data_IF_772422798552
#
_entry.id   IF_772422798552
#
_cell.length_a   1.000
_cell.length_b   1.000
_cell.length_c   1.000
_cell.angle_alpha   90.00
_cell.angle_beta   90.00
_cell.angle_gamma   90.00
#
_symmetry.space_group_name_H-M   'P 1'
#
loop_
_entity.id
_entity.type
_entity.pdbx_description
1 polymer ?
#
# COMPACT_ATOMS: atom_id res chain seq x y z
N UNK A 1 -14.75 -7.46 7.80
CA UNK A 1 -14.06 -7.10 6.78
C UNK A 1 -14.88 -7.66 5.76
N UNK A 2 -15.07 -7.23 4.32
CA UNK A 2 -15.40 -7.87 3.17
C UNK A 2 -14.56 -9.17 2.69
N UNK A 3 -14.80 -9.81 2.19
CA UNK A 3 -14.16 -10.91 1.89
C UNK A 3 -14.50 -11.21 0.54
N UNK A 4 -13.18 -11.13 -0.31
CA UNK A 4 -13.42 -11.26 -2.11
C UNK A 4 -12.35 -12.56 -2.20
N UNK A 5 -13.19 -13.86 -2.74
CA UNK A 5 -12.37 -14.75 -3.43
C UNK A 5 -11.83 -13.95 -4.83
N UNK A 6 -10.20 -14.45 -4.61
CA UNK A 6 -9.41 -14.25 -6.09
C UNK A 6 -9.47 -15.38 -6.85
N UNK A 7 -8.97 -16.46 -6.30
CA UNK A 7 -8.99 -17.45 -6.94
C UNK A 7 -9.38 -18.96 -5.92
N UNK A 8 -9.23 -20.30 -6.70
CA UNK A 8 -9.22 -21.38 -5.65
C UNK A 8 -8.19 -21.51 -4.78
N UNK A 9 -9.08 -21.50 -3.11
CA UNK A 9 -8.13 -21.33 -2.01
C UNK A 9 -7.70 -20.26 -1.28
N UNK A 10 -7.83 -19.02 -2.53
CA UNK A 10 -7.19 -17.78 -1.98
C UNK A 10 -8.07 -16.65 -1.93
N UNK A 11 -8.43 -15.75 -1.04
CA UNK A 11 -9.12 -14.71 -0.71
C UNK A 11 -8.76 -13.77 -0.28
N UNK A 12 -8.85 -12.66 -0.67
CA UNK A 12 -8.42 -10.84 0.05
C UNK A 12 -9.70 -10.48 1.26
N UNK A 13 -8.77 -10.13 2.25
CA UNK A 13 -9.94 -9.17 2.92
C UNK A 13 -9.32 -7.81 2.87
N UNK A 14 -10.26 -6.94 2.49
CA UNK A 14 -9.92 -5.16 2.80
C UNK A 14 -9.80 -5.14 4.42
N UNK A 15 -8.94 -4.14 5.08
CA UNK A 15 -9.78 -3.73 6.20
C UNK A 15 -9.23 -2.38 5.99
N UNK A 16 -10.16 -1.40 6.33
CA UNK A 16 -10.20 0.08 6.21
C UNK A 16 -8.92 0.45 7.52
N UNK A 17 -8.36 0.93 7.58
CA UNK A 17 -7.65 1.25 8.95
C UNK A 17 -7.89 2.68 8.91
N UNK A 18 -7.23 3.35 10.00
CA UNK A 18 -7.04 4.57 10.82
C UNK A 18 -6.72 5.82 9.39
N UNK A 19 -5.93 5.38 8.32
CA UNK A 19 -5.09 5.94 7.64
C UNK A 19 -5.50 5.91 6.04
N UNK A 20 -4.86 4.78 6.30
CA UNK A 20 -4.43 3.77 5.00
C UNK A 20 -5.46 2.23 4.86
N UNK A 21 -5.53 1.43 3.88
CA UNK A 21 -6.34 0.69 3.67
C UNK A 21 -5.07 -0.56 3.61
N UNK A 22 -5.49 -1.70 4.17
CA UNK A 22 -4.46 -3.28 4.85
C UNK A 22 -4.88 -4.58 3.69
N UNK A 23 -4.36 -4.71 3.22
CA UNK A 23 -4.77 -6.02 2.80
C UNK A 23 -4.66 -7.24 2.75
N UNK A 24 -5.58 -8.01 3.78
CA UNK A 24 -4.85 -9.42 4.07
C UNK A 24 -5.30 -10.21 3.22
N UNK A 25 -4.80 -11.40 2.38
CA UNK A 25 -4.29 -12.39 1.85
C UNK A 25 -3.81 -13.84 2.70
N UNK A 26 -5.40 -14.35 2.81
CA UNK A 26 -5.89 -15.64 3.05
C UNK A 26 -5.30 -16.78 1.95
N UNK A 27 -4.21 -17.66 2.23
CA UNK A 27 -3.88 -18.79 1.40
C UNK A 27 -4.49 -19.94 2.18
N UNK A 28 -5.72 -20.41 1.56
CA UNK A 28 -5.85 -21.84 2.60
C UNK A 28 -5.29 -23.30 2.15
N UNK A 29 -4.84 -23.08 1.00
CA UNK A 29 -3.72 -24.20 0.34
C UNK A 29 -2.31 -24.43 0.97
N UNK A 30 -1.97 -23.65 0.84
CA UNK A 30 -0.65 -23.25 1.90
C UNK A 30 -0.94 -23.69 3.12
N UNK A 31 -1.93 -23.07 3.82
CA UNK A 31 -1.96 -22.49 5.03
C UNK A 31 -1.13 -21.71 5.63
N UNK A 32 -1.34 -20.45 5.02
CA UNK A 32 -0.62 -19.13 5.15
C UNK A 32 -1.40 -17.83 5.41
N UNK A 33 -1.17 -16.84 5.86
CA UNK A 33 -1.71 -15.89 5.81
C UNK A 33 -0.59 -14.25 5.20
N UNK A 34 -1.06 -13.84 4.40
CA UNK A 34 -0.22 -12.52 3.60
C UNK A 34 -0.87 -11.15 4.19
N UNK A 35 -0.31 -9.88 4.34
CA UNK A 35 -0.38 -8.68 4.31
C UNK A 35 0.03 -8.05 2.89
N UNK A 36 -0.71 -6.94 2.81
CA UNK A 36 0.15 -5.66 1.78
C UNK A 36 -0.05 -4.41 2.92
N UNK A 37 0.35 -3.85 3.09
CA UNK A 37 0.91 -2.94 3.99
C UNK A 37 0.70 -3.45 5.47
N UNK A 38 0.63 -2.70 6.21
CA UNK A 38 0.43 -2.52 7.91
C UNK A 38 -0.14 -1.70 8.66
N UNK A 39 -0.56 -0.43 7.89
CA UNK A 39 -1.62 0.79 8.75
C UNK A 39 -0.64 1.31 9.77
N UNK A 40 -0.96 2.07 10.62
CA UNK A 40 -0.17 2.62 12.00
C UNK A 40 -0.42 1.73 12.67
N UNK A 41 -0.10 2.12 14.30
CA UNK A 41 0.00 1.02 15.27
C UNK A 41 -1.47 1.18 15.72
N UNK A 42 -2.00 2.22 16.05
CA UNK A 42 -3.30 2.27 16.41
C UNK A 42 -4.61 1.64 15.55
N UNK A 43 -3.56 0.61 14.59
CA UNK A 43 -4.84 -0.41 13.84
C UNK A 43 -4.37 -2.04 13.90
N UNK A 44 -3.01 -2.40 14.92
CA UNK A 44 -2.70 -3.68 15.04
C UNK A 44 -4.01 -4.17 16.01
N UNK A 45 -4.61 -3.58 17.01
CA UNK A 45 -5.44 -4.42 17.87
C UNK A 45 -6.74 -5.12 16.66
N UNK A 46 -7.20 -4.35 16.11
CA UNK A 46 -7.80 -5.04 15.12
C UNK A 46 -7.44 -6.28 13.83
N UNK A 47 -6.43 -5.48 13.36
CA UNK A 47 -5.45 -6.84 12.73
C UNK A 47 -5.06 -7.81 13.54
N UNK A 48 -4.80 -7.88 14.66
CA UNK A 48 -4.42 -9.14 15.29
C UNK A 48 -6.02 -9.66 15.61
N UNK A 49 -6.95 -9.05 15.94
CA UNK A 49 -8.04 -9.69 16.19
C UNK A 49 -8.69 -11.04 15.28
N UNK A 50 -8.08 -10.21 13.76
CA UNK A 50 -8.35 -11.18 12.71
C UNK A 50 -7.41 -12.59 12.22
N UNK A 51 -6.17 -11.61 12.38
CA UNK A 51 -4.67 -12.49 12.18
C UNK A 51 -4.68 -13.97 12.95
N UNK A 52 -5.37 -13.76 14.40
CA UNK A 52 -5.06 -14.74 15.11
C UNK A 52 -5.56 -16.33 15.15
N UNK A 53 -7.37 -15.87 14.00
CA UNK A 53 -8.29 -16.68 13.76
C UNK A 53 -7.75 -17.30 12.40
N UNK A 54 -6.77 -16.54 11.85
CA UNK A 54 -6.61 -17.20 10.16
C UNK A 54 -5.55 -17.37 10.56
N UNK A 55 -5.03 -18.56 9.26
CA UNK A 55 -3.68 -19.14 9.17
C UNK A 55 -2.73 -18.47 9.86
N UNK A 56 -1.28 -18.60 10.23
CA UNK A 56 -0.53 -17.90 10.35
C UNK A 56 0.72 -17.09 9.44
N UNK A 57 0.21 -16.07 10.41
CA UNK A 57 0.84 -14.66 9.09
C UNK A 57 2.19 -15.00 8.82
N UNK A 58 2.60 -15.09 7.77
CA UNK A 58 3.92 -15.67 6.91
C UNK A 58 4.81 -14.25 6.88
N UNK A 59 4.11 -13.22 5.50
CA UNK A 59 5.15 -11.82 5.37
C UNK A 59 3.64 -10.97 5.37
N UNK A 60 4.62 -9.57 5.75
CA UNK A 60 3.70 -8.24 5.13
C UNK A 60 4.90 -7.85 3.69
N UNK A 61 3.90 -7.40 3.17
CA UNK A 61 4.96 -6.86 2.22
C UNK A 61 3.93 -5.44 1.77
N UNK A 62 5.10 -4.66 1.55
CA UNK A 62 5.07 -3.32 1.45
C UNK A 62 4.93 -2.27 0.11
N UNK A 63 3.68 -1.60 0.35
CA UNK A 63 3.72 -1.54 -1.35
C UNK A 63 4.84 -0.09 -1.50
N UNK A 64 5.27 0.86 -0.85
CA UNK A 64 6.01 1.80 -0.37
C UNK A 64 6.27 1.71 0.75
N UNK A 65 7.64 3.11 1.04
CA UNK A 65 8.33 3.38 2.50
C UNK A 65 7.70 4.65 2.93
N UNK A 66 6.18 4.08 3.27
CA UNK A 66 5.26 5.82 3.86
C UNK A 66 5.08 5.54 5.67
N UNK A 67 4.92 6.30 6.05
CA UNK A 67 5.01 6.11 7.61
C UNK A 67 3.33 5.36 7.84
N UNK A 68 2.46 5.74 6.96
CA UNK A 68 0.85 4.87 7.45
C UNK A 68 0.59 3.72 6.16
N UNK A 69 1.91 3.24 5.96
CA UNK A 69 2.13 2.24 5.50
C UNK A 69 2.26 0.27 6.08
N UNK A 70 3.55 1.19 6.79
CA UNK A 70 5.21 0.22 7.48
C UNK A 70 4.72 0.41 9.01
N UNK A 71 3.99 1.52 9.40
CA UNK A 71 4.66 2.03 11.09
C UNK A 71 3.34 0.51 11.96
N UNK A 72 2.61 0.18 11.48
CA UNK A 72 1.88 -1.07 12.19
C UNK A 72 3.28 -2.44 12.81
N UNK A 73 4.23 -2.28 11.93
CA UNK A 73 5.01 -3.20 11.66
C UNK A 73 5.84 -3.20 13.10
N UNK A 74 5.84 -1.90 13.72
CA UNK A 74 6.31 -1.46 15.25
C UNK A 74 5.83 -2.75 16.42
N UNK A 75 4.20 -2.40 16.38
CA UNK A 75 3.60 -3.56 17.10
C UNK A 75 3.92 -5.44 16.70
N UNK A 76 3.15 -5.21 15.21
CA UNK A 76 3.10 -6.71 14.41
C UNK A 76 4.31 -7.28 14.64
N UNK A 77 5.25 -7.26 14.84
CA UNK A 77 6.53 -7.37 15.00
C UNK A 77 6.67 -8.71 15.87
N UNK A 78 5.98 -7.79 17.64
CA UNK A 78 5.68 -8.31 18.61
C UNK A 78 5.27 -9.53 18.90
N UNK A 79 4.19 -9.37 18.48
CA UNK A 79 2.82 -10.57 18.34
C UNK A 79 3.25 -11.49 17.21
N UNK A 80 3.57 -11.30 16.48
CA UNK A 80 3.67 -12.23 15.08
C UNK A 80 5.25 -12.25 14.63
N UNK A 81 5.86 -13.26 16.06
CA UNK A 81 7.54 -13.27 16.00
C UNK A 81 8.62 -13.92 14.68
N UNK A 82 7.61 -14.90 14.08
CA UNK A 82 7.82 -15.63 12.55
C UNK A 82 7.80 -14.82 11.01
N UNK A 83 6.80 -14.10 11.54
CA UNK A 83 6.19 -13.00 10.44
C UNK A 83 7.67 -12.40 9.63
N UNK A 84 7.88 -11.99 8.41
CA UNK A 84 8.83 -11.32 7.80
C UNK A 84 8.21 -10.00 7.60
N UNK A 85 9.06 -8.91 7.07
CA UNK A 85 8.50 -8.09 6.20
C UNK A 85 9.26 -7.65 4.93
N UNK A 86 8.82 -7.38 3.89
CA UNK A 86 9.07 -7.63 2.34
C UNK A 86 9.08 -5.70 1.64
N UNK A 87 9.70 -5.66 1.03
CA UNK A 87 9.79 -4.49 0.31
C UNK A 87 10.49 -4.67 -0.90
N UNK A 88 10.48 -3.70 -1.86
CA UNK A 88 10.65 -3.59 -3.14
C UNK A 88 12.06 -3.17 -3.11
N UNK A 89 13.40 -3.56 -3.72
CA UNK A 89 14.54 -3.34 -3.53
C UNK A 89 14.77 -2.06 -3.54
N UNK A 90 14.23 -0.81 -4.32
CA UNK A 90 14.10 0.36 -4.32
C UNK A 90 13.85 0.69 -2.79
N UNK A 91 13.80 0.04 -2.23
CA UNK A 91 13.14 0.97 -0.78
C UNK A 91 14.34 0.79 0.04
N UNK A 92 15.17 -0.21 -0.16
CA UNK A 92 16.31 -0.60 0.35
C UNK A 92 16.72 0.79 1.20
N UNK A 93 17.08 1.77 0.71
CA UNK A 93 17.94 3.53 0.99
C UNK A 93 17.27 3.54 2.15
N UNK A 94 15.74 3.78 1.88
CA UNK A 94 15.46 3.97 2.96
C UNK A 94 14.68 3.31 4.10
N UNK A 95 14.98 2.11 3.98
CA UNK A 95 14.88 1.29 4.95
C UNK A 95 16.05 0.80 5.61
N UNK A 96 17.41 0.97 5.03
CA UNK A 96 18.62 1.11 5.83
C UNK A 96 18.99 2.87 6.58
N UNK A 97 18.31 3.61 6.10
CA UNK A 97 18.43 4.85 6.66
C UNK A 97 19.69 5.42 5.64
N UNK A 98 19.47 4.82 4.52
CA UNK A 98 20.57 5.79 4.13
C UNK A 98 20.40 7.23 3.29
N UNK A 99 18.95 7.11 2.94
CA UNK A 99 18.29 8.04 2.45
C UNK A 99 16.77 8.63 3.47
N UNK A 100 16.27 9.66 3.48
CA UNK A 100 15.49 10.27 4.28
C UNK A 100 13.76 10.18 3.78
N UNK A 101 13.15 9.62 3.75
CA UNK A 101 12.03 10.29 3.19
C UNK A 101 11.22 11.92 3.33
N UNK A 102 11.18 12.89 2.02
CA UNK A 102 10.92 14.17 2.28
C UNK A 102 9.91 14.08 3.09
N UNK A 103 9.83 15.46 3.39
CA UNK A 103 8.50 15.65 4.21
C UNK A 103 7.45 16.74 3.61
N UNK A 104 6.68 16.37 3.82
CA UNK A 104 5.24 16.49 2.48
C UNK A 104 5.58 18.23 3.01
N UNK A 105 5.33 18.73 1.16
CA UNK A 105 5.34 20.13 1.34
C UNK A 105 3.93 20.82 2.06
N UNK A 106 3.81 22.13 2.54
CA UNK A 106 2.47 22.48 2.64
C UNK A 106 1.48 22.13 1.48
N UNK A 107 1.37 22.65 0.20
CA UNK A 107 0.12 21.97 -0.75
C UNK A 107 -0.10 20.88 -0.77
N UNK A 108 1.11 19.86 -0.39
CA UNK A 108 1.01 18.40 -0.50
C UNK A 108 0.16 17.96 0.85
N UNK A 109 0.07 18.22 1.73
CA UNK A 109 -0.25 18.88 3.21
C UNK A 109 -1.80 19.05 2.78
N UNK A 110 -2.00 20.22 2.40
CA UNK A 110 -3.46 20.48 2.21
C UNK A 110 -4.38 19.85 1.20
N UNK A 111 -3.53 19.51 0.23
CA UNK A 111 -4.44 18.82 -0.80
C UNK A 111 -4.71 17.47 -0.70
N UNK A 112 -3.71 16.27 -0.09
CA UNK A 112 -4.07 15.50 0.04
C UNK A 112 -4.16 14.89 1.94
N UNK A 113 -3.47 15.12 2.38
CA UNK A 113 -3.57 14.92 4.18
C UNK A 113 -5.05 15.23 4.58
N UNK A 114 -5.25 16.60 4.33
CA UNK A 114 -6.77 17.26 4.63
C UNK A 114 -7.97 16.52 4.86
N UNK A 115 -8.14 16.38 3.20
CA UNK A 115 -8.90 14.83 2.89
C UNK A 115 -9.24 13.94 3.01
N UNK A 116 -7.28 13.11 3.18
CA UNK A 116 -7.55 11.83 3.76
C UNK A 116 -8.09 11.68 5.20
N UNK A 117 -7.46 12.85 5.78
CA UNK A 117 -7.70 12.83 7.68
C UNK A 117 -9.36 13.26 7.67
N UNK A 118 -10.03 13.62 6.73
CA UNK A 118 -11.38 14.10 7.02
C UNK A 118 -11.83 12.66 6.57
N UNK A 119 -11.87 12.19 5.31
CA UNK A 119 -12.45 10.82 4.68
C UNK A 119 -12.30 9.33 5.96
N UNK A 120 -10.76 9.67 6.58
CA UNK A 120 -11.07 8.41 7.63
C UNK A 120 -10.86 8.97 8.96
N UNK A 121 -11.56 9.75 9.35
CA UNK A 121 -11.70 10.03 10.75
C UNK A 121 -10.49 10.61 11.30
N UNK A 122 -9.13 10.70 10.90
CA UNK A 122 -7.72 10.18 11.60
C UNK A 122 -6.83 12.00 11.70
N UNK A 123 -7.03 12.19 13.40
CA UNK A 123 -5.94 13.23 13.61
C UNK A 123 -4.56 12.74 13.65
N UNK A 124 -3.51 13.03 12.96
CA UNK A 124 -2.00 12.62 13.35
C UNK A 124 -1.97 12.95 14.56
N UNK A 125 -1.40 12.43 15.54
CA UNK A 125 -0.44 12.53 16.51
C UNK A 125 0.73 13.99 16.65
N UNK A 126 0.69 14.92 17.21
CA UNK A 126 1.71 15.79 17.21
C UNK A 126 3.05 15.29 17.15
N UNK A 127 3.47 14.24 18.39
CA UNK A 127 4.55 13.44 18.57
C UNK A 127 4.73 12.43 17.04
N UNK A 128 4.05 11.70 16.02
CA UNK A 128 4.13 11.40 15.12
C UNK A 128 4.95 12.30 14.33
N UNK A 129 4.12 13.40 13.86
CA UNK A 129 4.50 14.36 12.79
C UNK A 129 5.60 15.20 13.00
N UNK A 130 6.27 15.20 14.16
CA UNK A 130 7.37 15.43 14.98
C UNK A 130 8.84 14.16 14.70
N UNK A 131 8.65 13.29 14.49
CA UNK A 131 9.01 12.32 14.62
C UNK A 131 9.41 11.73 12.53
N UNK A 132 8.33 11.85 12.14
CA UNK A 132 8.40 12.07 11.04
C UNK A 132 8.95 13.43 10.32
N UNK A 133 9.17 14.15 10.36
CA UNK A 133 9.81 15.56 10.13
C UNK A 133 11.84 15.30 10.64
N UNK A 134 11.48 14.60 11.63
CA UNK A 134 12.96 14.69 12.61
C UNK A 134 13.76 13.66 11.67
N UNK A 135 13.12 12.65 11.70
CA UNK A 135 13.92 11.58 11.41
C UNK A 135 13.50 10.59 10.04
N UNK A 136 12.36 11.13 9.35
CA UNK A 136 12.27 10.43 8.11
C UNK A 136 11.16 9.24 8.06
N UNK A 137 11.20 9.16 9.42
CA UNK A 137 10.06 7.54 9.87
C UNK A 137 9.44 7.45 10.90
N UNK A 138 8.77 7.05 11.10
CA UNK A 138 8.10 6.90 12.35
C UNK A 138 9.31 6.09 13.03
N UNK A 139 10.13 5.33 12.94
CA UNK A 139 11.33 4.55 14.15
C UNK A 139 12.45 5.66 14.23
N UNK A 140 12.37 5.76 15.57
CA UNK A 140 13.18 6.62 16.22
C UNK A 140 14.59 6.56 16.21
N UNK A 141 14.65 5.26 16.18
CA UNK A 141 16.02 4.42 16.02
C UNK A 141 16.90 3.55 14.75
N UNK A 142 15.70 4.33 13.97
CA UNK A 142 15.48 3.79 12.46
C UNK A 142 14.88 2.71 12.23
N UNK A 143 14.72 1.94 10.93
CA UNK A 143 14.47 0.99 10.91
C UNK A 143 14.14 -0.25 11.48
N UNK A 144 13.56 -1.17 11.96
CA UNK A 144 14.02 -2.74 12.61
C UNK A 144 14.28 -3.70 11.58
N UNK A 145 15.68 -3.70 11.32
CA UNK A 145 16.18 -4.37 10.36
C UNK A 145 16.09 -6.24 10.25
N UNK A 146 15.74 -6.87 11.36
CA UNK A 146 15.21 -8.25 11.66
C UNK A 146 14.13 -8.85 11.13
N UNK A 147 14.51 -9.25 10.46
CA UNK A 147 13.15 -10.39 9.64
C UNK A 147 12.77 -8.96 8.08
N UNK A 148 13.81 -8.11 7.91
CA UNK A 148 14.05 -7.40 6.13
C UNK A 148 13.88 -8.55 5.50
N UNK A 149 12.61 -8.38 4.32
CA UNK A 149 13.67 -9.04 2.64
C UNK A 149 14.04 -8.01 1.27
N UNK A 150 14.15 -8.24 0.90
CA UNK A 150 14.14 -7.22 -0.26
C UNK A 150 13.68 -8.10 -1.62
N UNK A 151 12.46 -7.59 -2.54
CA UNK A 151 12.18 -8.22 -3.67
C UNK A 151 12.57 -7.31 -4.81
N UNK A 152 12.73 -7.97 -5.94
CA UNK A 152 12.57 -7.31 -7.31
C UNK A 152 11.47 -7.61 -7.92
N UNK A 153 11.36 -6.98 -9.57
CA UNK A 153 10.05 -7.02 -10.17
C UNK A 153 10.18 -8.58 -10.49
N UNK A 154 11.10 -9.35 -10.68
CA UNK A 154 10.84 -11.31 -10.99
C UNK A 154 10.70 -11.57 -10.22
N UNK A 155 10.57 -11.49 -8.87
CA UNK A 155 10.02 -11.79 -8.14
C UNK A 155 9.05 -12.48 -7.50
N UNK A 156 7.97 -13.22 -6.82
CA UNK A 156 6.75 -13.67 -6.33
C UNK A 156 6.45 -13.23 -5.24
N UNK A 157 6.63 -11.76 -4.05
CA UNK A 157 6.53 -11.62 -3.20
C UNK A 157 5.22 -11.76 -2.37
N UNK A 158 4.32 -12.25 -3.31
CA UNK A 158 3.05 -12.41 -2.77
C UNK A 158 2.28 -13.85 -3.50
N UNK A 159 1.94 -14.82 -2.65
CA UNK A 159 1.87 -16.15 -4.23
C UNK A 159 0.54 -15.33 -5.20
N UNK A 160 0.50 -16.02 -6.19
CA UNK A 160 -0.30 -15.64 -7.52
C UNK A 160 -0.51 -13.82 -7.62
N UNK A 161 0.32 -13.15 -7.08
CA UNK A 161 0.46 -12.11 -7.72
C UNK A 161 1.77 -11.32 -8.21
N UNK A 162 1.24 -10.92 -9.70
CA UNK A 162 2.49 -10.07 -10.18
C UNK A 162 2.92 -8.93 -9.20
N UNK A 163 4.10 -8.86 -9.34
CA UNK A 163 4.42 -7.29 -8.77
C UNK A 163 5.15 -6.65 -9.78
N UNK A 164 4.96 -5.15 -9.81
CA UNK A 164 4.74 -4.63 -10.35
C UNK A 164 5.64 -3.30 -9.81
N UNK A 165 6.74 -2.78 -10.49
CA UNK A 165 7.08 -1.29 -9.57
C UNK A 165 6.30 -0.30 -10.44
N UNK A 166 6.10 0.48 -10.13
CA UNK A 166 5.11 1.75 -10.48
C UNK A 166 5.34 3.30 -9.87
N UNK A 167 6.59 3.59 -9.58
CA UNK A 167 7.19 4.68 -9.24
C UNK A 167 6.41 5.55 -9.83
N UNK A 168 7.04 6.93 -8.92
CA UNK A 168 6.32 8.57 -9.28
C UNK A 168 5.72 9.11 -8.00
N UNK A 169 5.04 8.57 -6.93
CA UNK A 169 4.58 9.14 -5.81
C UNK A 169 5.76 8.87 -5.12
N UNK A 170 6.59 7.50 -4.88
CA UNK A 170 7.79 6.91 -4.00
C UNK A 170 8.38 6.39 -5.27
N UNK A 171 9.75 6.74 -5.16
CA UNK A 171 10.80 5.46 -6.33
C UNK A 171 10.49 4.09 -5.54
N UNK A 172 9.98 3.84 -4.52
CA UNK A 172 9.95 2.26 -4.33
C UNK A 172 8.66 1.54 -4.08
N UNK A 173 7.32 2.29 -4.62
CA UNK A 173 6.16 2.09 -5.25
C UNK A 173 5.65 0.97 -6.24
N UNK A 174 4.87 -0.12 -5.89
CA UNK A 174 4.76 -1.23 -5.88
C UNK A 174 3.71 -1.80 -5.90
N UNK A 175 2.43 -2.01 -7.02
CA UNK A 175 1.38 -2.48 -7.10
C UNK A 175 1.27 -4.19 -7.52
N UNK A 176 0.13 -4.61 -6.66
CA UNK A 176 0.36 -6.01 -6.95
C UNK A 176 -0.95 -6.61 -7.83
N UNK A 177 -0.65 -7.05 -8.92
CA UNK A 177 -1.96 -7.89 -9.54
C UNK A 177 -2.00 -8.82 -9.57
N UNK A 178 -2.98 -9.58 -9.53
CA UNK A 178 -3.87 -11.15 -9.49
C UNK A 178 -4.09 -11.33 -10.98
N UNK A 179 -3.63 -12.22 -11.70
CA UNK A 179 -3.86 -12.17 -13.59
C UNK A 179 -5.34 -12.68 -13.28
N UNK A 180 -5.65 -13.48 -12.37
CA UNK A 180 -7.01 -14.75 -12.58
C UNK A 180 -7.73 -14.11 -12.41
N UNK A 181 -8.39 -13.31 -11.10
CA UNK A 181 -9.46 -12.11 -11.04
C UNK A 181 -9.65 -11.23 -11.06
N UNK A 182 -8.13 -10.19 -12.00
CA UNK A 182 -8.12 -9.15 -12.75
C UNK A 182 -7.99 -8.18 -11.46
N UNK A 183 -7.62 -8.16 -10.47
CA UNK A 183 -7.38 -7.44 -9.06
C UNK A 183 -6.06 -6.94 -8.90
N UNK A 184 -5.61 -5.51 -8.83
CA UNK A 184 -4.42 -5.23 -8.21
C UNK A 184 -4.65 -4.16 -7.50
N UNK A 185 -3.54 -4.36 -6.44
CA UNK A 185 -3.82 -3.27 -5.13
C UNK A 185 -2.15 -2.10 -5.53
N UNK A 186 -2.61 -0.89 -5.87
CA UNK A 186 -1.89 -0.19 -5.79
C UNK A 186 -1.33 0.55 -5.29
N UNK A 187 -1.49 0.67 -4.18
CA UNK A 187 -0.68 1.54 -2.90
C UNK A 187 -1.44 2.88 -2.95
N UNK A 188 -0.41 3.67 -3.22
CA UNK A 188 -0.59 5.07 -3.29
C UNK A 188 -0.14 5.47 -4.86
N UNK A 189 0.16 4.87 -5.94
CA UNK A 189 0.06 4.53 -7.39
C UNK A 189 -1.95 5.38 -8.39
N UNK A 190 -2.04 4.85 -7.08
CA UNK A 190 -4.43 5.09 -7.76
C UNK A 190 -4.96 4.91 -6.20
N UNK A 191 -5.39 6.36 -6.34
CA UNK A 191 -6.39 6.40 -4.83
C UNK A 191 -7.49 6.17 -5.43
N UNK A 192 -8.49 6.08 -5.18
CA UNK A 192 -9.99 6.55 -5.28
C UNK A 192 -10.42 7.12 -4.19
N UNK A 193 -10.81 8.36 -4.30
CA UNK A 193 -11.52 9.38 -3.61
C UNK A 193 -13.05 9.82 -4.00
N UNK A 194 -13.94 10.06 -3.01
CA UNK A 194 -15.07 9.95 -3.67
C UNK A 194 -15.82 9.48 -4.76
N UNK A 195 -15.68 8.29 -4.50
CA UNK A 195 -15.75 7.43 -5.78
C UNK A 195 -15.05 7.33 -6.75
N UNK A 196 -14.29 8.00 -7.34
CA UNK A 196 -13.09 8.25 -8.40
C UNK A 196 -12.22 7.66 -8.35
N UNK A 197 -11.37 7.12 -9.43
CA UNK A 197 -9.93 6.52 -9.49
C UNK A 197 -9.07 8.28 -9.80
N UNK A 198 -8.01 8.41 -8.75
CA UNK A 198 -7.78 9.92 -9.14
C UNK A 198 -5.88 9.33 -8.89
N UNK A 199 -5.09 10.07 -10.39
CA UNK A 199 -3.95 10.06 -9.80
C UNK A 199 -3.22 10.95 -8.11
N UNK A 200 -2.31 10.01 -7.24
CA UNK A 200 -1.83 10.71 -6.19
C UNK A 200 -1.01 12.19 -6.97
N UNK A 201 -1.49 13.31 -6.01
CA UNK A 201 -0.79 14.57 -6.30
C UNK A 201 0.46 14.51 -5.66
N UNK A 202 0.56 13.98 -4.42
CA UNK A 202 2.15 13.83 -3.62
C UNK A 202 3.26 13.21 -4.75
N UNK A 203 3.86 13.95 -5.77
CA UNK A 203 4.97 12.97 -6.00
C UNK A 203 6.17 13.77 -5.93
N UNK A 204 6.81 12.51 -6.10
CA UNK A 204 8.47 12.67 -6.47
C UNK A 204 8.47 12.57 -7.74
N UNK A 205 8.33 11.76 -8.96
CA UNK A 205 8.27 12.40 -10.37
C UNK A 205 7.33 12.24 -11.04
N UNK A 206 6.17 13.10 -11.88
CA UNK A 206 5.18 13.25 -12.22
C UNK A 206 5.37 12.26 -13.64
N UNK A 207 6.37 12.44 -14.07
CA UNK A 207 6.43 11.79 -15.78
C UNK A 207 6.40 10.02 -15.33
N UNK A 208 6.72 9.73 -13.93
CA UNK A 208 7.07 8.14 -13.82
C UNK A 208 5.90 7.80 -13.45
N UNK A 209 5.06 8.67 -12.48
CA UNK A 209 3.52 8.44 -12.18
C UNK A 209 2.72 8.19 -13.71
N UNK A 210 2.38 9.00 -14.31
CA UNK A 210 2.12 9.08 -15.51
C UNK A 210 2.19 7.45 -16.25
N UNK A 211 3.16 7.47 -16.27
CA UNK A 211 3.94 5.89 -16.82
C UNK A 211 3.44 4.95 -16.39
N UNK A 212 3.57 5.13 -14.71
CA UNK A 212 3.27 3.77 -14.10
C UNK A 212 1.82 3.44 -14.30
N UNK A 213 0.50 4.66 -13.84
CA UNK A 213 -0.83 4.54 -14.34
C UNK A 213 -1.06 3.86 -16.03
N UNK A 214 -0.46 4.36 -16.67
CA UNK A 214 -0.63 4.14 -18.07
C UNK A 214 -0.06 2.30 -17.94
N UNK A 215 0.38 1.77 -17.46
CA UNK A 215 1.16 0.50 -17.24
C UNK A 215 0.37 -0.43 -16.59
N UNK A 216 -0.50 0.42 -15.48
CA UNK A 216 -1.22 -0.40 -14.53
C UNK A 216 -2.64 -0.59 -15.60
N UNK A 217 -2.99 0.49 -16.27
CA UNK A 217 -4.42 0.83 -17.37
C UNK A 217 -4.31 -0.26 -18.51
N UNK A 218 -2.72 -0.81 -18.60
CA UNK A 218 -2.49 -1.54 -19.93
C UNK A 218 -2.79 -3.46 -19.36
N UNK A 219 -2.99 -3.40 -18.15
CA UNK A 219 -3.23 -5.15 -17.83
C UNK A 219 -4.20 -5.70 -18.52
N UNK A 220 -3.82 -6.86 -18.96
CA UNK A 220 -5.05 -6.92 -19.70
C UNK A 220 -5.70 -8.49 -19.02
N UNK A 221 -7.14 -8.08 -18.71
CA UNK A 221 -8.19 -8.33 -17.54
C UNK A 221 -8.30 -7.56 -16.52
N UNK A 222 -7.72 -6.70 -16.47
CA UNK A 222 -7.78 -6.16 -15.02
C UNK A 222 -9.38 -5.17 -14.93
N UNK A 223 -9.58 -5.16 -13.15
CA UNK A 223 -11.28 -5.24 -13.38
C UNK A 223 -11.35 -4.45 -12.14
N UNK A 224 -10.41 -4.90 -11.07
CA UNK A 224 -10.79 -4.15 -9.63
C UNK A 224 -9.40 -3.28 -8.96
N UNK A 225 -9.54 -1.94 -8.77
CA UNK A 225 -8.28 -1.46 -7.90
C UNK A 225 -8.86 -1.50 -6.52
N UNK A 226 -7.74 -1.47 -6.01
CA UNK A 226 -7.52 -1.70 -4.34
C UNK A 226 -6.62 -0.98 -4.17
N UNK A 227 -7.08 0.16 -3.98
CA UNK A 227 -5.65 1.57 -3.63
C UNK A 227 -4.98 1.63 -2.06
N UNK A 228 -4.28 2.27 -1.83
CA UNK A 228 -3.75 2.62 -0.63
C UNK A 228 -5.05 3.15 0.62
N UNK A 229 -5.42 4.13 -0.77
CA UNK A 229 -6.83 5.35 0.38
C UNK A 229 -8.09 5.49 -0.61
N UNK A 230 -9.41 5.08 -0.05
CA UNK A 230 -10.07 5.51 -0.20
C UNK A 230 -11.02 3.62 -0.12
N UNK A 231 -12.34 4.05 -1.52
CA UNK A 231 -12.57 2.64 -1.78
C UNK A 231 -12.44 1.83 -2.58
N UNK A 232 -12.68 0.54 -2.97
CA UNK A 232 -12.35 -0.43 -3.96
C UNK A 232 -12.97 0.43 -5.45
N UNK A 233 -12.49 0.25 -6.55
CA UNK A 233 -12.93 0.49 -7.60
C UNK A 233 -13.20 -0.36 -8.83
N UNK A 234 -14.25 -0.67 -8.90
CA UNK A 234 -14.51 -1.55 -10.66
C UNK A 234 -14.43 -0.24 -12.02
N UNK A 235 -13.80 -1.01 -12.62
CA UNK A 235 -13.55 -0.98 -14.06
C UNK A 235 -15.20 -1.62 -14.65
N UNK A 236 -16.12 -0.92 -15.24
CA UNK A 236 -17.24 -1.29 -15.81
C UNK A 236 -16.35 -1.84 -17.20
N UNK A 237 -16.76 -2.58 -18.00
CA UNK A 237 -17.03 -3.01 -19.00
C UNK A 237 -16.96 -2.56 -20.46
N UNK A 238 -17.09 -1.42 -20.40
CA UNK A 238 -16.41 -0.61 -22.07
C UNK A 238 -15.22 -0.29 -21.88
N UNK A 239 -14.36 -0.13 -23.02
CA UNK A 239 -12.90 0.16 -22.95
C UNK A 239 -13.04 1.36 -22.28
N UNK A 240 -12.25 1.12 -21.08
CA UNK A 240 -12.33 2.78 -20.55
C UNK A 240 -11.25 3.77 -21.64
N UNK A 241 -11.93 4.50 -22.55
CA UNK A 241 -11.46 5.53 -22.83
C UNK A 241 -11.52 6.47 -21.90
N UNK A 242 -10.04 5.97 -21.14
CA UNK A 242 -9.61 7.20 -20.08
C UNK A 242 -9.71 8.49 -20.82
N UNK A 243 -10.53 9.42 -19.89
CA UNK A 243 -10.85 10.84 -20.13
C UNK A 243 -9.27 11.24 -19.16
N UNK A 244 -8.08 11.19 -20.18
CA UNK A 244 -6.56 11.41 -20.04
C UNK A 244 -7.20 13.09 -19.41
N UNK A 245 -8.21 13.72 -19.59
CA UNK A 245 -8.66 15.12 -19.38
C UNK A 245 -9.39 15.47 -17.50
N UNK A 246 -9.38 13.81 -17.26
CA UNK A 246 -9.57 13.77 -15.09
C UNK A 246 -7.94 13.73 -14.97
N UNK A 247 -6.91 13.21 -15.35
CA UNK A 247 -5.53 13.31 -14.81
C UNK A 247 -4.94 14.68 -15.52
N UNK A 248 -5.41 15.12 -16.51
CA UNK A 248 -4.57 16.78 -17.16
C UNK A 248 -5.51 18.21 -16.60
N UNK A 249 -6.54 17.63 -15.73
CA UNK A 249 -7.51 19.03 -15.54
C UNK A 249 -7.02 19.13 -14.03
N UNK A 250 -6.07 18.63 -13.44
CA UNK A 250 -4.84 18.93 -12.24
C UNK A 250 -3.64 19.30 -12.25
N UNK A 251 -2.77 19.98 -13.08
CA UNK A 251 -1.73 20.55 -13.45
C UNK A 251 -1.97 22.30 -13.58
#
# INVERSE_FOLDING_TARGET
MAMIRLSEGLALHKYRGKTSNVYIIVDSIRQATYMVDCGIPGDVPNLTDFLKQAPPLNRVIITHFHVDHISGWIELRKIFQDAEIWFHEKARPFVMGHERIPFPSLSAFREILIPCMKEYGFIPHPGDLLRGALYGTPFRAGFPEDRVQFYNDSDEPLPGFKAIHTPGHRPDCTSFYHPESGAIITGDTILVMNGEPISNTFLENPDDQNMSIEKIMQLEGLKIIYPGHGICYRLEHEPFLMNMDIFSSMI
#
